data_IF_209592717293
#
_entry.id   IF_209592717293
#
_cell.length_a   1.000
_cell.length_b   1.000
_cell.length_c   1.000
_cell.angle_alpha   90.00
_cell.angle_beta   90.00
_cell.angle_gamma   90.00
#
_symmetry.space_group_name_H-M   'P 1'
#
loop_
_entity.id
_entity.type
_entity.pdbx_description
1 polymer ?
#
# COMPACT_ATOMS: atom_id res chain seq x y z
N UNK A 1 -10.73 -17.57 9.17
CA UNK A 1 -11.86 -17.32 7.17
C UNK A 1 -11.88 -15.59 7.73
N UNK A 2 -11.13 -15.31 6.44
CA UNK A 2 -11.07 -13.72 6.29
C UNK A 2 -11.70 -13.13 5.47
N UNK A 3 -12.90 -12.53 4.94
CA UNK A 3 -13.99 -11.76 4.22
C UNK A 3 -13.49 -10.28 3.93
N UNK A 4 -13.01 -10.26 2.69
CA UNK A 4 -12.60 -8.63 2.45
C UNK A 4 -14.24 -7.93 2.98
N UNK A 5 -15.16 -8.43 2.83
CA UNK A 5 -16.60 -7.96 3.63
C UNK A 5 -16.38 -7.80 4.59
N UNK A 6 -15.89 -8.20 5.50
CA UNK A 6 -15.95 -8.37 6.95
C UNK A 6 -14.70 -6.92 7.38
N UNK A 7 -13.82 -6.50 6.42
CA UNK A 7 -12.32 -5.73 6.28
C UNK A 7 -12.79 -4.74 5.78
N UNK A 8 -13.45 -4.26 4.73
CA UNK A 8 -13.47 -3.19 3.69
C UNK A 8 -15.19 -2.74 4.20
N UNK A 9 -15.70 -1.86 4.75
CA UNK A 9 -16.88 -1.12 4.80
C UNK A 9 -17.39 -0.57 3.87
N UNK A 10 -16.34 -0.01 3.17
CA UNK A 10 -16.89 0.85 1.84
C UNK A 10 -15.53 1.38 1.00
N UNK A 11 -16.06 1.07 -0.52
CA UNK A 11 -14.91 1.38 -1.35
C UNK A 11 -14.42 2.59 -1.15
N UNK A 12 -13.12 2.52 -1.92
CA UNK A 12 -12.03 3.78 -2.04
C UNK A 12 -11.24 4.08 -2.90
N UNK A 13 -10.67 5.10 -2.77
CA UNK A 13 -9.27 5.35 -3.10
C UNK A 13 -8.61 5.85 -2.82
N UNK A 14 -7.18 5.83 -2.53
CA UNK A 14 -6.43 7.03 -2.15
C UNK A 14 -5.52 7.01 -3.32
N UNK A 15 -4.98 8.37 -3.23
CA UNK A 15 -3.40 8.85 -4.28
C UNK A 15 -2.70 9.81 -3.44
N UNK A 16 -1.69 9.45 -3.65
CA UNK A 16 -0.63 10.11 -2.47
C UNK A 16 1.08 10.00 -3.83
N UNK A 17 1.75 11.07 -3.24
CA UNK A 17 2.89 10.78 -3.83
C UNK A 17 4.14 10.92 -2.55
N UNK A 18 5.24 9.83 -3.14
CA UNK A 18 6.34 9.84 -2.58
C UNK A 18 7.70 10.07 -3.17
N UNK A 19 8.16 10.70 -2.09
CA UNK A 19 9.89 11.75 -2.38
C UNK A 19 10.74 11.38 -2.02
N UNK A 20 11.53 10.29 -2.50
CA UNK A 20 12.37 9.72 -2.18
C UNK A 20 13.86 10.63 -1.76
N UNK A 21 13.66 12.09 -1.86
CA UNK A 21 15.01 13.06 -2.16
C UNK A 21 14.63 13.31 -0.83
N UNK A 22 13.19 13.42 0.29
CA UNK A 22 13.27 14.05 1.69
C UNK A 22 13.71 12.30 2.62
N UNK A 23 13.72 10.86 2.03
CA UNK A 23 14.47 10.39 2.50
C UNK A 23 15.25 9.69 2.13
N UNK A 24 16.42 10.10 2.15
CA UNK A 24 17.90 9.27 1.06
C UNK A 24 18.18 8.11 1.92
N UNK A 25 17.51 7.59 3.16
CA UNK A 25 17.74 6.32 3.21
C UNK A 25 16.56 4.83 2.94
N UNK A 26 15.83 5.27 2.58
CA UNK A 26 14.58 4.88 1.56
C UNK A 26 15.39 4.23 0.98
N UNK A 27 14.53 2.63 0.37
CA UNK A 27 14.57 2.05 -0.64
C UNK A 27 16.37 1.34 -0.94
N UNK A 28 17.24 1.13 0.85
CA UNK A 28 18.33 0.40 1.03
C UNK A 28 17.96 -0.54 1.92
N UNK A 29 18.85 -1.61 1.43
CA UNK A 29 18.42 -3.06 2.58
C UNK A 29 19.05 -2.68 3.90
N UNK A 30 17.72 -2.94 4.75
CA UNK A 30 17.88 -2.78 6.50
C UNK A 30 16.98 -1.82 6.84
N UNK A 31 16.95 -0.75 5.22
CA UNK A 31 16.12 0.65 5.88
C UNK A 31 14.81 0.25 6.00
N UNK A 32 13.91 0.72 7.04
CA UNK A 32 12.40 0.90 6.88
C UNK A 32 12.07 2.84 6.76
N UNK A 33 11.16 2.47 6.09
CA UNK A 33 10.39 4.02 5.84
C UNK A 33 8.56 3.92 5.76
N UNK A 34 7.96 4.81 6.77
CA UNK A 34 6.53 4.76 6.58
C UNK A 34 6.74 6.18 5.75
N UNK A 35 5.72 5.81 4.40
CA UNK A 35 5.70 6.96 3.51
C UNK A 35 4.35 8.10 4.00
N UNK A 36 3.25 6.74 3.98
CA UNK A 36 2.04 7.24 3.88
C UNK A 36 1.19 6.58 4.97
N UNK A 37 0.48 7.23 5.67
CA UNK A 37 -0.63 6.86 6.34
C UNK A 37 -2.08 7.43 6.34
N UNK A 38 -2.85 6.84 5.96
CA UNK A 38 -4.44 7.36 5.99
C UNK A 38 -5.56 6.64 6.20
N UNK A 39 -6.55 7.42 6.72
CA UNK A 39 -7.53 6.83 7.20
C UNK A 39 -8.99 7.44 5.97
N UNK A 40 -9.60 6.26 5.29
CA UNK A 40 -10.48 6.92 4.47
C UNK A 40 -11.30 6.09 4.70
N UNK A 41 -12.77 6.45 4.92
CA UNK A 41 -14.22 5.75 5.21
C UNK A 41 -14.40 4.76 6.34
N UNK A 42 -12.93 4.97 7.43
CA UNK A 42 -12.97 4.06 8.24
C UNK A 42 -12.17 2.75 8.55
N UNK A 43 -11.17 2.45 7.02
CA UNK A 43 -10.14 1.95 7.00
C UNK A 43 -8.94 2.73 7.27
N UNK A 44 -8.02 1.94 8.09
CA UNK A 44 -6.63 2.80 7.92
C UNK A 44 -6.16 1.69 7.36
N UNK A 45 -5.00 2.44 6.76
CA UNK A 45 -3.74 2.17 6.04
C UNK A 45 -2.12 2.92 5.73
N UNK A 46 -1.20 1.96 5.68
CA UNK A 46 0.03 2.66 5.97
C UNK A 46 0.75 1.91 4.61
N UNK A 47 1.75 2.69 3.84
CA UNK A 47 2.13 2.52 2.69
C UNK A 47 3.88 2.72 3.96
N UNK A 48 4.72 1.58 3.25
CA UNK A 48 5.76 1.51 4.20
C UNK A 48 7.24 0.77 2.64
N UNK A 49 7.99 1.41 2.84
CA UNK A 49 9.28 0.08 2.43
C UNK A 49 10.47 0.24 3.26
N UNK A 50 10.60 -1.23 2.63
CA UNK A 50 11.13 -1.98 3.43
C UNK A 50 12.50 -2.51 2.57
N UNK A 51 13.47 -2.13 2.24
CA UNK A 51 14.40 -2.09 1.39
C UNK A 51 14.13 -1.55 -0.18
N UNK A 52 14.12 -1.98 -1.32
CA UNK A 52 13.37 -1.84 -2.45
C UNK A 52 11.83 -2.47 -2.53
N UNK A 53 11.30 -3.21 -1.38
CA UNK A 53 10.20 -3.52 -1.36
C UNK A 53 9.30 -2.31 -1.03
N UNK A 54 8.00 -2.49 -1.77
CA UNK A 54 6.97 -1.16 -1.33
C UNK A 54 5.97 -2.33 -0.72
N UNK A 55 5.15 -2.49 1.01
CA UNK A 55 3.93 -2.70 0.88
C UNK A 55 2.84 -1.71 1.72
N UNK A 56 1.61 -2.16 1.37
CA UNK A 56 0.55 -1.61 1.95
C UNK A 56 -0.43 -2.23 2.84
N UNK A 57 -0.10 -1.86 3.94
CA UNK A 57 -1.14 -2.44 5.15
C UNK A 57 -2.20 -1.80 5.97
N UNK A 58 -3.35 -2.60 5.46
CA UNK A 58 -4.45 -2.16 5.59
C UNK A 58 -4.55 -2.55 7.18
N UNK A 59 -5.87 -1.70 7.89
CA UNK A 59 -5.65 -1.94 9.04
C UNK A 59 -4.62 -2.35 10.19
N UNK A 60 -3.49 -1.47 9.71
CA UNK A 60 -2.20 -1.59 10.58
C UNK A 60 -2.27 -1.24 12.23
N UNK A 61 -1.73 -2.13 12.66
CA UNK A 61 -1.97 -1.97 14.43
C UNK A 61 -3.00 -2.29 15.28
N UNK A 62 -3.79 -3.40 14.16
CA UNK A 62 -5.40 -3.41 14.83
C UNK A 62 -5.23 -5.29 14.83
N UNK A 63 -6.11 -5.60 15.48
CA UNK A 63 -6.70 -7.24 14.85
C UNK A 63 -7.49 -7.42 13.44
N UNK A 64 -7.34 -6.24 12.99
CA UNK A 64 -7.89 -6.94 11.17
C UNK A 64 -6.79 -6.50 10.84
N UNK A 65 -5.46 -6.20 10.93
CA UNK A 65 -4.52 -5.79 10.09
C UNK A 65 -4.20 -6.89 9.28
N UNK A 66 -4.03 -6.71 8.07
CA UNK A 66 -3.95 -7.22 6.41
C UNK A 66 -2.77 -6.53 5.40
N UNK A 67 -1.77 -7.47 5.75
CA UNK A 67 -0.55 -7.20 4.25
C UNK A 67 -1.30 -7.19 2.85
N UNK A 68 -1.48 -6.27 2.32
CA UNK A 68 -2.15 -6.39 1.19
C UNK A 68 -1.05 -6.56 0.04
N UNK A 69 -0.01 -5.65 -0.47
CA UNK A 69 0.74 -6.08 -1.28
C UNK A 69 2.21 -5.88 -0.48
N UNK A 70 3.25 -6.55 -1.24
CA UNK A 70 4.55 -7.16 -1.08
C UNK A 70 5.32 -6.93 -2.47
N UNK A 71 5.52 -5.90 -3.22
CA UNK A 71 6.23 -6.16 -4.47
C UNK A 71 7.24 -5.12 -4.45
N UNK A 72 8.53 -5.77 -4.95
CA UNK A 72 9.61 -4.75 -5.48
C UNK A 72 9.66 -4.05 -6.49
N UNK A 73 9.57 -2.29 -6.33
CA UNK A 73 9.67 -1.85 -7.65
C UNK A 73 10.68 -0.95 -7.69
N UNK A 74 11.01 -1.21 -8.86
CA UNK A 74 12.34 -0.19 -9.30
C UNK A 74 11.77 0.77 -9.56
N UNK A 75 12.42 2.05 -8.24
CA UNK A 75 12.36 3.54 -7.80
C UNK A 75 13.10 4.10 -8.27
N UNK A 76 13.21 5.27 -9.27
CA UNK A 76 13.50 6.49 -9.78
C UNK A 76 14.33 7.53 -8.27
N UNK A 77 15.02 7.20 -7.51
CA UNK A 77 14.81 8.17 -6.12
C UNK A 77 15.71 9.39 -6.34
N UNK A 78 15.69 9.95 -8.18
CA UNK A 78 15.57 11.25 -8.58
C UNK A 78 14.75 12.20 -8.71
N UNK A 79 13.35 11.31 -8.72
CA UNK A 79 12.31 11.75 -8.55
C UNK A 79 11.11 11.90 -7.38
N UNK A 80 10.48 12.21 -7.82
CA UNK A 80 8.58 12.31 -6.98
C UNK A 80 7.88 10.94 -7.73
N UNK A 81 7.63 9.48 -7.09
CA UNK A 81 6.46 9.13 -7.46
C UNK A 81 4.68 9.09 -6.97
N UNK A 82 4.32 8.84 -7.88
CA UNK A 82 2.89 8.88 -7.31
C UNK A 82 2.33 7.41 -7.19
N UNK A 83 1.33 7.09 -6.00
CA UNK A 83 1.00 5.92 -5.67
C UNK A 83 -0.36 5.76 -5.32
N UNK A 84 -0.97 4.97 -5.65
CA UNK A 84 -2.94 4.67 -5.76
C UNK A 84 -2.98 2.90 -5.09
N UNK A 85 -3.90 3.53 -4.45
CA UNK A 85 -4.53 2.33 -3.74
C UNK A 85 -5.47 2.45 -4.03
N UNK A 86 -6.37 1.52 -4.56
CA UNK A 86 -7.93 1.25 -5.22
C UNK A 86 -8.53 0.02 -3.95
N UNK A 87 -9.44 0.13 -3.02
CA UNK A 87 -10.11 -1.15 -2.88
C UNK A 87 -11.13 -1.23 -2.51
N UNK A 88 -12.03 -2.49 -2.86
CA UNK A 88 -13.49 -2.69 -2.83
C UNK A 88 -13.70 -4.01 -2.12
N UNK A 89 -15.04 -4.90 -2.00
CA UNK A 89 -15.14 -5.95 -2.08
C UNK A 89 -15.09 -6.90 -2.68
N UNK A 90 -14.33 -6.42 -3.42
CA UNK A 90 -14.21 -7.86 -4.80
C UNK A 90 -12.04 -7.99 -5.04
N UNK A 91 -11.67 -6.91 -4.71
CA UNK A 91 -10.38 -6.51 -4.94
C UNK A 91 -9.58 -5.52 -4.35
N UNK A 92 -8.65 -5.41 -4.02
CA UNK A 92 -7.29 -4.21 -3.78
C UNK A 92 -6.62 -4.29 -5.00
N UNK A 93 -6.49 -3.00 -5.49
CA UNK A 93 -5.24 -2.68 -6.30
C UNK A 93 -4.21 -1.65 -5.77
N UNK A 94 -2.87 -2.12 -6.49
CA UNK A 94 -1.76 -1.45 -6.05
C UNK A 94 -1.00 -0.63 -7.43
N UNK A 95 -1.22 0.83 -7.53
CA UNK A 95 -0.55 1.44 -8.91
C UNK A 95 0.35 2.01 -8.00
N UNK A 96 1.52 2.38 -9.24
CA UNK A 96 2.57 3.01 -8.76
C UNK A 96 2.98 3.77 -10.03
N UNK A 97 2.79 4.79 -10.17
CA UNK A 97 3.12 6.15 -11.34
C UNK A 97 2.11 5.71 -12.31
N UNK A 98 0.77 5.73 -12.23
CA UNK A 98 -0.19 5.38 -13.09
C UNK A 98 -0.07 3.98 -13.69
N UNK A 99 0.36 2.86 -13.07
CA UNK A 99 0.71 1.69 -13.97
C UNK A 99 0.14 0.78 -12.34
N UNK A 100 -0.80 -0.39 -13.07
CA UNK A 100 -1.06 -1.65 -12.08
C UNK A 100 0.27 -2.41 -11.73
N UNK A 101 0.47 -2.73 -10.27
CA UNK A 101 1.32 -2.82 -9.85
C UNK A 101 1.11 -4.01 -9.65
N UNK A 102 0.02 -4.58 -8.80
CA UNK A 102 -0.44 -5.71 -8.46
C UNK A 102 -2.15 -5.63 -8.34
N UNK A 103 -2.92 -6.61 -8.30
CA UNK A 103 -3.92 -6.61 -7.71
C UNK A 103 -4.59 -8.15 -6.98
N UNK A 104 -5.34 -8.10 -6.16
CA UNK A 104 -5.31 -9.44 -5.00
C UNK A 104 -7.12 -9.25 -5.02
N UNK A 105 -7.63 -10.16 -5.75
CA UNK A 105 -8.79 -10.56 -5.12
C UNK A 105 -9.14 -11.04 -3.84
N UNK A 106 -10.53 -10.72 -3.65
CA UNK A 106 -11.15 -11.32 -2.13
C UNK A 106 -10.65 -12.73 -2.42
N UNK A 107 -10.82 -13.35 -3.41
CA UNK A 107 -10.75 -14.80 -3.31
C UNK A 107 -9.44 -15.59 -2.74
N UNK A 108 -8.57 -14.82 -3.46
CA UNK A 108 -6.97 -14.80 -3.12
C UNK A 108 -6.38 -14.49 -1.24
N UNK A 109 -7.46 -13.92 -0.78
CA UNK A 109 -7.32 -13.96 0.62
C UNK A 109 -8.22 -14.82 1.35
N UNK A 110 -8.42 -15.60 0.90
CA UNK A 110 -9.51 -17.10 1.88
C UNK A 110 -8.44 -17.84 2.27
#
# INVERSE_FOLDING_TARGET
MVYLGMLIKKPGTFTGWIDPKKNPFAFKEGSNVKWIEFVLNGEHAVIISEGKTLSVIMNHNTDRQLLVFQTSIDFDLSTKHQIGVTWSVESISLYFDGQLQQEISAEDLR
#
